data_IF_484814886898
#
_entry.id   IF_484814886898
#
_cell.length_a   1.000
_cell.length_b   1.000
_cell.length_c   1.000
_cell.angle_alpha   90.00
_cell.angle_beta   90.00
_cell.angle_gamma   90.00
#
_symmetry.space_group_name_H-M   'P 1'
#
loop_
_entity.id
_entity.type
_entity.pdbx_description
1 polymer ?
#
# COMPACT_ATOMS: atom_id res chain seq x y z
N UNK A 1 -17.54 -19.93 6.84
CA UNK A 1 -16.61 -18.69 7.28
C UNK A 1 -15.98 -18.45 6.07
N UNK A 2 -16.59 -17.03 5.15
CA UNK A 2 -15.78 -16.35 3.74
C UNK A 2 -15.03 -15.18 5.10
N UNK A 3 -14.87 -14.81 6.17
CA UNK A 3 -14.08 -13.98 6.51
C UNK A 3 -13.05 -12.90 6.06
N UNK A 4 -11.93 -14.25 5.70
CA UNK A 4 -11.16 -13.71 4.49
C UNK A 4 -11.34 -12.87 3.27
N UNK A 5 -12.29 -13.47 2.50
CA UNK A 5 -12.38 -13.27 0.99
C UNK A 5 -12.71 -11.37 0.72
N UNK A 6 -13.92 -11.28 1.99
CA UNK A 6 -14.24 -10.19 1.69
C UNK A 6 -13.48 -8.73 2.29
N UNK A 7 -12.06 -9.00 3.24
CA UNK A 7 -10.88 -8.20 3.49
C UNK A 7 -9.71 -7.71 2.75
N UNK A 8 -9.85 -8.73 1.46
CA UNK A 8 -9.08 -8.64 0.41
C UNK A 8 -9.26 -7.94 -1.16
N UNK A 9 -10.92 -8.09 -1.04
CA UNK A 9 -11.65 -7.00 -2.45
C UNK A 9 -11.85 -5.52 -1.67
N UNK A 10 -12.24 -5.63 -0.18
CA UNK A 10 -11.96 -3.78 0.19
C UNK A 10 -10.30 -2.99 -0.08
N UNK A 11 -9.50 -3.87 0.42
CA UNK A 11 -8.20 -3.44 0.19
C UNK A 11 -7.76 -3.54 -1.07
N UNK A 12 -8.46 -4.01 -2.09
CA UNK A 12 -7.90 -3.92 -3.51
C UNK A 12 -8.63 -2.87 -4.17
N UNK A 13 -9.99 -2.66 -3.50
CA UNK A 13 -11.03 -1.22 -4.09
C UNK A 13 -10.26 -0.39 -3.45
N UNK A 14 -9.85 -0.20 -2.33
CA UNK A 14 -9.44 0.92 -1.74
C UNK A 14 -7.52 1.36 -1.91
N UNK A 15 -6.73 0.42 -2.78
CA UNK A 15 -5.80 0.46 -3.13
C UNK A 15 -6.14 1.74 -5.04
N UNK A 16 -7.03 0.75 -5.31
CA UNK A 16 -7.39 1.34 -7.06
C UNK A 16 -7.78 2.79 -6.78
N UNK A 17 -8.14 3.07 -6.27
CA UNK A 17 -9.08 4.59 -5.52
C UNK A 17 -7.88 5.18 -5.10
N UNK A 18 -6.85 4.68 -3.89
CA UNK A 18 -5.79 5.92 -4.08
C UNK A 18 -5.29 6.15 -5.20
N UNK A 19 -4.70 5.41 -5.94
CA UNK A 19 -4.00 5.10 -6.93
C UNK A 19 -4.73 6.08 -8.33
N UNK A 20 -6.34 6.07 -8.38
CA UNK A 20 -6.64 7.11 -9.47
C UNK A 20 -6.71 8.62 -8.35
N UNK A 21 -6.99 8.79 -7.16
CA UNK A 21 -7.08 10.31 -6.48
C UNK A 21 -5.36 10.42 -6.70
N UNK A 22 -4.44 10.01 -6.60
CA UNK A 22 -3.16 10.20 -6.59
C UNK A 22 -2.78 10.79 -8.30
N UNK A 23 -3.35 10.08 -8.97
CA UNK A 23 -3.43 10.56 -10.73
C UNK A 23 -4.43 11.70 -10.93
N UNK A 24 -5.69 11.71 -9.97
CA UNK A 24 -6.40 13.13 -10.44
C UNK A 24 -5.60 14.34 -9.67
N UNK A 25 -4.61 14.30 -8.69
CA UNK A 25 -4.27 15.38 -8.03
C UNK A 25 -2.70 15.82 -8.58
N UNK A 26 -2.31 15.00 -9.40
CA UNK A 26 -1.11 15.64 -10.42
C UNK A 26 -1.54 16.64 -11.70
N UNK A 27 -2.88 15.53 -12.05
CA UNK A 27 -3.42 16.11 -13.17
C UNK A 27 -3.71 17.37 -12.56
N UNK A 28 -4.36 17.97 -11.45
CA UNK A 28 -4.70 19.07 -11.42
C UNK A 28 -3.39 20.17 -11.04
N UNK A 29 -2.27 19.71 -10.87
CA UNK A 29 -1.05 20.29 -10.34
C UNK A 29 -0.22 20.49 -11.38
N UNK A 30 -0.44 19.76 -12.69
CA UNK A 30 -0.10 20.08 -13.94
C UNK A 30 0.76 20.81 -14.21
N UNK A 31 -0.37 22.65 -14.01
CA UNK A 31 0.17 23.49 -14.47
C UNK A 31 0.55 24.74 -13.80
N UNK A 32 0.88 24.01 -12.17
CA UNK A 32 1.53 25.05 -11.17
C UNK A 32 3.10 25.39 -11.01
N UNK A 33 3.26 26.76 -11.47
CA UNK A 33 4.78 27.32 -11.49
C UNK A 33 5.20 28.02 -10.38
N UNK A 34 4.55 27.68 -9.36
CA UNK A 34 4.83 28.11 -8.27
C UNK A 34 6.00 27.29 -7.22
N UNK A 35 6.93 28.01 -7.08
CA UNK A 35 8.10 26.49 -6.79
C UNK A 35 7.99 26.13 -5.37
N UNK A 36 7.20 27.15 -4.20
CA UNK A 36 7.02 27.26 -3.11
C UNK A 36 6.07 25.76 -2.45
N UNK A 37 4.81 26.32 -3.30
CA UNK A 37 3.39 25.08 -3.73
C UNK A 37 4.13 23.82 -4.11
N UNK A 38 5.19 23.97 -5.71
CA UNK A 38 5.67 22.15 -5.85
C UNK A 38 6.21 21.75 -5.05
N UNK A 39 6.81 22.84 -3.57
CA UNK A 39 7.63 22.26 -2.65
C UNK A 39 6.94 21.16 -1.44
N UNK A 40 5.57 22.31 -1.91
CA UNK A 40 4.75 21.31 -0.16
C UNK A 40 4.18 20.21 -0.98
N UNK A 41 3.26 19.94 -2.29
CA UNK A 41 2.99 19.03 -2.94
C UNK A 41 3.81 17.42 -3.32
N UNK A 42 5.45 17.89 -3.42
CA UNK A 42 6.27 16.89 -3.08
C UNK A 42 6.74 16.25 -1.95
N UNK A 43 6.44 17.20 -0.70
CA UNK A 43 5.97 16.85 0.60
C UNK A 43 5.18 15.88 0.85
N UNK A 44 3.95 16.03 0.79
CA UNK A 44 3.26 15.61 0.59
C UNK A 44 2.85 13.83 -0.14
N UNK A 45 3.66 14.02 -1.35
CA UNK A 45 4.06 12.91 -2.30
C UNK A 45 4.94 11.92 -1.46
N UNK A 46 5.82 12.44 -0.79
CA UNK A 46 6.98 11.51 -0.15
C UNK A 46 5.96 11.14 1.25
N UNK A 47 5.08 11.62 1.48
CA UNK A 47 5.27 11.76 3.13
C UNK A 47 3.91 10.02 2.50
N UNK A 48 3.16 10.25 1.79
CA UNK A 48 1.99 9.23 1.03
C UNK A 48 2.71 8.16 0.54
N UNK A 49 3.83 8.21 -0.07
CA UNK A 49 4.73 7.28 -0.55
C UNK A 49 5.37 6.62 0.82
N UNK A 50 5.95 7.13 1.82
CA UNK A 50 6.35 6.56 3.20
C UNK A 50 5.20 5.51 3.76
N UNK A 51 3.93 6.42 3.73
CA UNK A 51 3.12 5.18 4.28
C UNK A 51 2.43 3.98 3.61
N UNK A 52 2.37 4.48 2.06
CA UNK A 52 2.07 3.03 1.39
C UNK A 52 3.13 2.19 1.57
N UNK A 53 4.33 2.60 1.62
CA UNK A 53 5.70 1.51 1.94
C UNK A 53 5.59 1.18 3.18
N UNK A 54 5.44 1.34 4.45
CA UNK A 54 5.76 0.99 5.71
C UNK A 54 3.89 0.26 5.80
N UNK A 55 2.55 0.09 5.30
CA UNK A 55 1.68 0.01 5.43
C UNK A 55 0.97 -1.24 4.80
N UNK A 56 1.21 -1.25 3.50
CA UNK A 56 1.25 -2.44 2.36
C UNK A 56 2.45 -2.96 1.98
N UNK A 57 1.92 -4.43 2.52
CA UNK A 57 2.83 -5.78 1.45
C UNK A 57 2.30 -6.25 0.49
N UNK A 58 3.08 -6.42 -0.70
CA UNK A 58 3.24 -6.28 -2.16
C UNK A 58 3.37 -7.79 -2.40
N UNK A 59 2.07 -8.73 -2.81
CA UNK A 59 2.17 -9.69 -3.76
C UNK A 59 2.01 -10.16 -4.91
N UNK A 60 2.95 -10.41 -5.70
CA UNK A 60 2.92 -11.33 -7.08
C UNK A 60 2.14 -12.39 -7.43
N UNK A 61 0.80 -12.64 -8.24
CA UNK A 61 0.31 -14.22 -8.48
C UNK A 61 1.68 -14.85 -9.28
N UNK A 62 2.13 -15.34 -9.23
CA UNK A 62 3.30 -16.52 -10.11
C UNK A 62 2.03 -17.60 -11.29
N UNK A 63 1.52 -18.15 -10.35
CA UNK A 63 1.19 -19.42 -10.52
C UNK A 63 -0.98 -19.56 -10.62
N UNK A 64 -1.36 -20.58 -10.49
CA UNK A 64 -3.23 -20.83 -10.41
C UNK A 64 -2.98 -20.68 -8.59
N UNK A 65 -1.95 -21.16 -7.99
CA UNK A 65 -2.87 -21.10 -6.51
C UNK A 65 -1.44 -20.41 -6.08
N UNK A 66 -0.71 -19.93 -6.41
CA UNK A 66 0.82 -19.37 -5.62
C UNK A 66 1.22 -17.84 -5.92
N UNK A 67 1.09 -16.98 -4.67
CA UNK A 67 1.48 -15.65 -4.28
C UNK A 67 3.03 -16.17 -3.83
N UNK A 68 3.65 -14.80 -4.19
CA UNK A 68 4.66 -14.95 -3.98
C UNK A 68 4.81 -13.04 -2.82
N UNK A 69 4.57 -13.17 -1.97
CA UNK A 69 5.24 -11.86 -1.12
C UNK A 69 6.69 -11.51 -1.24
N UNK A 70 6.32 -9.83 -1.33
CA UNK A 70 7.42 -9.25 -1.10
C UNK A 70 7.69 -8.69 0.23
N UNK A 71 7.66 -9.25 1.63
CA UNK A 71 7.60 -8.52 2.51
C UNK A 71 9.07 -7.92 2.84
N UNK A 72 9.01 -6.49 3.33
CA UNK A 72 9.63 -6.21 3.94
C UNK A 72 10.84 -7.25 5.24
N UNK A 73 12.10 -6.21 5.17
CA UNK A 73 13.22 -7.50 6.10
C UNK A 73 12.58 -6.67 7.39
N UNK A 74 11.99 -5.61 8.11
CA UNK A 74 12.08 -5.26 8.62
C UNK A 74 10.17 -5.48 9.47
N UNK A 75 9.66 -6.67 8.66
CA UNK A 75 8.29 -7.33 9.19
C UNK A 75 8.63 -8.73 9.29
N UNK A 76 9.30 -8.43 8.42
CA UNK A 76 9.66 -10.24 7.89
C UNK A 76 10.20 -10.89 9.85
N UNK A 77 9.36 -11.49 10.40
CA UNK A 77 9.14 -12.25 11.56
C UNK A 77 10.04 -13.31 11.38
N UNK A 78 10.84 -13.42 12.14
CA UNK A 78 11.74 -14.91 12.46
C UNK A 78 11.47 -16.20 12.14
N UNK A 79 11.16 -17.04 11.87
CA UNK A 79 10.36 -18.26 11.64
C UNK A 79 9.56 -18.35 13.31
N UNK A 80 8.40 -17.45 13.62
CA UNK A 80 7.75 -18.30 14.74
C UNK A 80 6.64 -19.19 14.70
N UNK A 81 6.67 -20.45 15.40
CA UNK A 81 5.54 -21.04 15.46
C UNK A 81 4.01 -20.44 15.33
N UNK A 82 3.62 -20.68 14.12
CA UNK A 82 1.95 -20.00 14.07
C UNK A 82 0.79 -20.49 15.30
N UNK A 83 0.71 -19.10 16.39
CA UNK A 83 -0.05 -19.03 17.73
C UNK A 83 -1.40 -19.42 17.19
N UNK A 84 -2.00 -19.63 17.44
CA UNK A 84 -3.64 -19.59 17.37
C UNK A 84 -4.04 -18.40 18.25
N UNK A 85 -3.85 -18.12 19.50
CA UNK A 85 -4.29 -17.26 20.24
C UNK A 85 -2.86 -16.06 19.89
N UNK A 86 -3.02 -15.44 19.41
CA UNK A 86 -2.36 -14.09 19.47
C UNK A 86 -2.80 -13.40 20.97
N UNK A 87 -1.21 -13.04 21.83
CA UNK A 87 -1.61 -12.58 22.73
C UNK A 87 -1.66 -10.84 23.03
N UNK A 88 -2.52 -10.28 23.66
CA UNK A 88 -2.94 -8.53 23.16
C UNK A 88 -1.87 -7.78 23.38
#
# INVERSE_FOLDING_TARGET
MTFGRWKLIDVLSNILAARQKINEEFQKNKNESAPEKISELLKIGQDVELLLRTTVIQGVHTDSHRIVLQPREEVLLDNMPYCDNPKK
#
